data_IF_605968056258
#
_entry.id   IF_605968056258
#
_cell.length_a   1.000
_cell.length_b   1.000
_cell.length_c   1.000
_cell.angle_alpha   90.00
_cell.angle_beta   90.00
_cell.angle_gamma   90.00
#
_symmetry.space_group_name_H-M   'P 1'
#
loop_
_entity.id
_entity.type
_entity.pdbx_description
1 polymer ?
#
# COMPACT_ATOMS: atom_id res chain seq x y z
N UNK A 1 -9.48 22.20 2.80
CA UNK A 1 -9.46 21.17 1.91
C UNK A 1 -11.05 20.44 2.26
N UNK A 2 -11.85 20.74 0.82
CA UNK A 2 -13.21 20.10 0.72
C UNK A 2 -13.13 18.42 -0.04
N UNK A 3 -12.23 18.21 -0.19
CA UNK A 3 -11.92 16.71 -0.92
C UNK A 3 -12.42 15.54 -0.17
N UNK A 4 -13.05 14.96 -0.59
CA UNK A 4 -13.35 13.35 -0.21
C UNK A 4 -12.09 12.32 -0.07
N UNK A 5 -11.75 12.33 1.37
CA UNK A 5 -11.00 11.65 2.02
C UNK A 5 -11.16 10.45 1.96
N UNK A 6 -10.36 8.92 2.13
CA UNK A 6 -10.44 7.77 2.42
C UNK A 6 -9.85 7.56 3.25
N UNK A 7 -10.16 6.69 4.23
CA UNK A 7 -9.39 6.63 5.41
C UNK A 7 -9.29 4.82 5.66
N UNK A 8 -8.26 4.19 5.36
CA UNK A 8 -7.97 3.06 5.98
C UNK A 8 -6.71 2.38 6.54
N UNK A 9 -6.70 2.64 7.88
CA UNK A 9 -6.01 1.96 9.04
C UNK A 9 -4.20 2.02 8.38
N UNK A 10 -4.16 2.98 7.60
CA UNK A 10 -2.80 2.68 7.22
C UNK A 10 -1.82 4.22 6.98
N UNK A 11 -0.97 4.42 6.49
CA UNK A 11 0.44 5.88 5.73
C UNK A 11 -0.38 6.04 4.72
N UNK A 12 -0.36 4.42 3.86
CA UNK A 12 -0.73 4.04 2.72
C UNK A 12 -1.99 5.08 1.86
N UNK A 13 -3.28 5.24 2.96
CA UNK A 13 -4.25 5.29 2.76
C UNK A 13 -3.85 7.41 2.33
N UNK A 14 -3.29 7.34 3.64
CA UNK A 14 -2.79 9.25 3.91
C UNK A 14 -1.85 9.71 3.09
N UNK A 15 -1.22 8.66 2.02
CA UNK A 15 -0.04 9.35 1.16
C UNK A 15 -0.70 9.05 -0.35
N UNK A 16 -1.98 8.02 -0.41
CA UNK A 16 -3.14 8.22 -1.63
C UNK A 16 -3.53 9.39 -1.81
N UNK A 17 -4.34 9.85 -0.87
CA UNK A 17 -5.13 11.09 -0.26
C UNK A 17 -4.54 12.35 -0.74
N UNK A 18 -3.32 12.41 -0.41
CA UNK A 18 -2.54 13.66 -0.36
C UNK A 18 -1.83 13.74 -2.18
N UNK A 19 -1.29 12.29 -2.44
CA UNK A 19 -1.85 12.81 -3.97
C UNK A 19 -2.93 13.07 -4.86
N UNK A 20 -3.99 11.93 -4.76
CA UNK A 20 -5.01 12.64 -5.78
C UNK A 20 -5.62 14.20 -5.17
N UNK A 21 -5.49 14.83 -4.19
CA UNK A 21 -5.68 16.08 -4.07
C UNK A 21 -4.39 17.38 -5.16
N UNK A 22 -2.65 16.64 -5.07
CA UNK A 22 -1.93 17.95 -5.24
C UNK A 22 -1.59 16.99 -6.41
N UNK A 23 -1.75 16.03 -6.74
CA UNK A 23 -0.73 15.45 -8.11
C UNK A 23 -2.04 15.01 -8.87
N UNK A 24 -2.48 15.73 -9.98
CA UNK A 24 -3.86 15.04 -10.55
C UNK A 24 -2.85 14.39 -12.01
N UNK A 25 -3.90 14.06 -12.81
CA UNK A 25 -3.29 12.83 -13.58
C UNK A 25 -2.05 12.65 -14.04
N UNK A 26 -1.68 11.81 -12.80
CA UNK A 26 -0.28 11.56 -12.67
C UNK A 26 0.12 9.49 -12.57
N UNK A 27 0.73 9.09 -13.14
CA UNK A 27 0.79 7.89 -12.85
C UNK A 27 1.93 7.54 -11.27
N UNK A 28 1.36 6.57 -10.44
CA UNK A 28 2.06 6.23 -9.32
C UNK A 28 2.69 4.72 -9.52
N UNK A 29 3.96 5.34 -9.11
CA UNK A 29 5.16 3.80 -9.16
C UNK A 29 5.14 3.16 -7.79
N UNK A 30 4.45 2.05 -7.58
CA UNK A 30 4.48 1.90 -5.94
C UNK A 30 6.11 1.13 -6.10
N UNK A 31 6.78 1.37 -5.22
CA UNK A 31 8.22 0.43 -5.06
C UNK A 31 8.39 0.21 -3.45
N UNK A 32 8.52 -1.73 -3.24
CA UNK A 32 8.66 -2.01 -2.02
C UNK A 32 7.11 -2.46 -1.44
N UNK A 33 6.04 -2.22 -2.00
CA UNK A 33 4.87 -1.98 -1.70
C UNK A 33 4.48 -3.60 -1.96
N UNK A 34 4.76 -4.47 -1.15
CA UNK A 34 4.49 -6.08 -1.48
C UNK A 34 3.24 -6.58 -1.03
N UNK A 35 2.74 -6.05 0.39
CA UNK A 35 1.90 -6.55 1.45
C UNK A 35 1.65 -7.89 1.76
N UNK A 36 2.25 -8.77 1.12
CA UNK A 36 2.56 -10.07 1.10
C UNK A 36 3.26 -11.09 2.07
N UNK A 37 4.19 -10.10 2.49
CA UNK A 37 5.09 -10.36 3.73
C UNK A 37 5.21 -8.97 4.98
N UNK A 38 5.44 -9.49 6.55
CA UNK A 38 5.36 -8.96 7.31
C UNK A 38 6.59 -8.12 7.60
N UNK A 39 7.47 -8.58 7.06
CA UNK A 39 9.05 -7.43 6.62
C UNK A 39 9.14 -6.39 5.90
N UNK A 40 9.75 -5.78 6.74
CA UNK A 40 10.18 -3.96 5.89
C UNK A 40 11.31 -4.16 5.09
N UNK A 41 11.57 -3.17 4.22
CA UNK A 41 12.89 -3.50 3.05
C UNK A 41 14.56 -3.49 4.32
N UNK A 42 14.26 -3.45 5.28
CA UNK A 42 15.56 -3.16 6.19
C UNK A 42 15.25 -4.23 7.77
N UNK A 43 14.51 -5.19 7.74
CA UNK A 43 13.70 -5.76 8.94
C UNK A 43 15.15 -6.65 8.84
N UNK A 44 15.61 -6.86 8.00
CA UNK A 44 16.99 -7.98 8.39
C UNK A 44 17.72 -6.86 9.02
N UNK A 45 18.22 -5.97 9.52
CA UNK A 45 19.39 -5.03 9.38
C UNK A 45 18.63 -4.02 11.35
N UNK A 46 17.11 -4.30 11.23
CA UNK A 46 16.63 -3.65 12.49
C UNK A 46 17.21 -4.04 14.00
N UNK A 47 17.33 -5.65 14.05
CA UNK A 47 18.26 -6.07 14.93
C UNK A 47 19.55 -5.63 15.64
N UNK A 48 20.23 -4.71 14.24
CA UNK A 48 21.39 -3.94 14.61
C UNK A 48 21.24 -2.48 15.48
N UNK A 49 20.09 -2.45 15.66
CA UNK A 49 20.26 -0.91 15.93
C UNK A 49 19.33 -0.95 17.23
N UNK A 50 20.01 -0.16 18.12
CA UNK A 50 19.51 0.07 19.38
C UNK A 50 18.06 0.58 19.79
N UNK A 51 17.10 0.20 19.24
CA UNK A 51 15.41 0.94 19.26
C UNK A 51 14.90 -0.22 18.87
N UNK A 52 13.96 -0.29 20.17
CA UNK A 52 12.72 -1.15 19.93
C UNK A 52 11.70 -1.22 18.77
N UNK A 53 11.78 -1.44 17.56
CA UNK A 53 11.08 -1.44 16.34
C UNK A 53 9.68 -1.99 16.51
N UNK A 54 9.51 -3.01 17.57
CA UNK A 54 8.25 -3.58 17.87
C UNK A 54 7.19 -2.52 18.30
N UNK A 55 5.59 -3.01 17.99
CA UNK A 55 4.25 -2.19 18.02
C UNK A 55 3.28 -3.70 18.23
N UNK A 56 1.91 -2.83 18.71
CA UNK A 56 1.10 -3.71 18.77
C UNK A 56 0.50 -4.29 17.73
N UNK A 57 1.36 -4.31 16.41
CA UNK A 57 0.97 -4.89 15.18
C UNK A 57 1.70 -5.92 14.88
N UNK A 58 2.85 -5.87 15.69
CA UNK A 58 4.24 -6.89 15.26
C UNK A 58 3.77 -8.06 15.51
N UNK A 59 3.43 -8.56 16.57
CA UNK A 59 2.74 -10.42 16.88
C UNK A 59 2.05 -10.96 16.31
N UNK A 60 0.67 -9.54 15.69
CA UNK A 60 -0.10 -9.67 14.40
C UNK A 60 0.45 -10.57 13.19
N UNK A 61 1.01 -9.48 12.73
CA UNK A 61 1.87 -9.74 11.33
C UNK A 61 2.89 -10.98 11.24
N UNK A 62 3.53 -11.46 12.34
CA UNK A 62 3.73 -12.39 12.33
C UNK A 62 3.33 -13.58 12.13
N UNK A 63 2.13 -13.93 13.46
CA UNK A 63 1.00 -14.55 13.01
C UNK A 63 0.51 -14.70 11.79
N UNK A 64 0.47 -14.17 11.17
CA UNK A 64 -0.40 -14.17 9.80
C UNK A 64 0.49 -14.20 8.59
N UNK A 65 1.64 -13.89 8.95
CA UNK A 65 2.90 -13.85 7.84
C UNK A 65 2.64 -13.14 6.57
N UNK A 66 1.94 -11.96 6.85
CA UNK A 66 1.22 -10.95 6.12
C UNK A 66 1.40 -9.69 7.08
N UNK A 67 1.82 -8.16 6.01
CA UNK A 67 1.72 -6.94 6.47
C UNK A 67 0.30 -6.45 7.44
N UNK A 68 0.19 -6.05 7.78
CA UNK A 68 -0.69 -5.28 8.80
C UNK A 68 -2.37 -4.74 8.04
N UNK A 69 -1.70 -4.69 6.61
CA UNK A 69 -2.89 -3.53 6.14
C UNK A 69 -3.56 -4.49 5.61
N UNK A 70 -2.96 -5.24 5.19
CA UNK A 70 -4.12 -7.01 4.41
C UNK A 70 -4.31 -7.91 5.40
N UNK A 71 -4.18 -7.74 6.48
CA UNK A 71 -4.90 -8.80 8.15
C UNK A 71 -6.09 -7.84 7.68
N UNK A 72 -7.09 -9.14 8.07
CA UNK A 72 -8.28 -8.57 9.03
C UNK A 72 -8.70 -8.25 10.45
N UNK A 73 -8.44 -7.01 10.73
CA UNK A 73 -8.63 -6.99 11.92
C UNK A 73 -10.16 -6.00 12.03
N UNK A 74 -10.65 -6.28 13.32
CA UNK A 74 -12.02 -5.01 13.57
C UNK A 74 -13.16 -5.49 12.25
N UNK A 75 -13.36 -6.51 11.89
CA UNK A 75 -14.37 -6.57 10.66
C UNK A 75 -13.88 -5.86 9.35
N UNK A 76 -12.50 -5.37 9.28
CA UNK A 76 -12.13 -4.36 8.45
C UNK A 76 -10.92 -5.08 7.49
N UNK A 77 -11.17 -5.80 5.89
CA UNK A 77 -10.06 -5.84 5.31
C UNK A 77 -9.94 -4.79 4.05
N UNK A 78 -8.37 -4.66 3.81
CA UNK A 78 -8.38 -3.60 2.53
C UNK A 78 -8.83 -3.97 1.14
N UNK A 79 -9.41 -5.11 0.77
CA UNK A 79 -10.04 -5.78 -0.19
C UNK A 79 -11.69 -5.32 -0.26
N UNK A 80 -11.65 -4.85 1.01
CA UNK A 80 -13.23 -4.27 0.78
C UNK A 80 -13.02 -2.53 0.47
N UNK A 81 -11.77 -2.09 0.76
CA UNK A 81 -11.95 -0.61 0.92
C UNK A 81 -11.26 0.02 -0.38
N UNK A 82 -10.13 -1.26 -0.74
CA UNK A 82 -9.04 -0.81 -1.82
C UNK A 82 -9.97 -0.32 -3.00
N UNK A 83 -11.25 -1.04 -3.92
CA UNK A 83 -11.54 -0.85 -5.08
C UNK A 83 -12.09 0.69 -4.93
N UNK A 84 -12.26 0.80 -4.04
CA UNK A 84 -13.08 2.10 -3.34
C UNK A 84 -12.05 3.82 -3.81
N UNK A 85 -10.95 3.41 -2.91
CA UNK A 85 -9.67 4.13 -2.86
C UNK A 85 -8.85 4.33 -4.89
N UNK A 86 -9.15 3.10 -5.29
CA UNK A 86 -8.52 2.88 -7.11
C UNK A 86 -9.48 4.02 -7.38
N UNK A 87 -10.51 3.70 -7.59
CA UNK A 87 -11.41 4.52 -7.88
C UNK A 87 -11.73 6.02 -8.23
N UNK A 88 -11.51 6.52 -6.84
CA UNK A 88 -11.15 7.74 -6.28
C UNK A 88 -9.70 8.40 -6.90
N UNK A 89 -9.37 7.82 -6.98
CA UNK A 89 -7.64 7.91 -7.88
C UNK A 89 -7.88 8.10 -9.37
N UNK A 90 -8.43 7.61 -9.92
CA UNK A 90 -9.07 7.08 -10.97
C UNK A 90 -9.38 8.25 -11.55
N UNK A 91 -10.44 8.86 -10.95
CA UNK A 91 -11.49 10.03 -11.32
C UNK A 91 -10.74 11.47 -11.22
N UNK A 92 -9.23 11.40 -10.53
CA UNK A 92 -8.09 12.70 -10.60
C UNK A 92 -7.54 12.21 -11.55
N UNK A 93 -7.87 11.44 -12.66
CA UNK A 93 -7.17 10.66 -13.60
C UNK A 93 -6.15 10.07 -13.49
N UNK A 94 -5.17 9.50 -12.00
CA UNK A 94 -4.26 9.21 -11.40
C UNK A 94 -4.07 7.70 -11.64
N UNK A 95 -3.10 6.75 -12.18
CA UNK A 95 -2.95 5.56 -12.06
C UNK A 95 -1.75 4.71 -11.11
N UNK A 96 -2.20 3.52 -10.80
CA UNK A 96 -1.26 2.72 -9.79
C UNK A 96 -0.58 1.84 -10.56
N UNK A 97 0.59 1.83 -10.71
CA UNK A 97 1.13 0.18 -11.01
C UNK A 97 2.37 -0.09 -9.78
N UNK A 98 2.93 -1.66 -9.71
CA UNK A 98 3.98 -1.94 -8.98
C UNK A 98 5.06 -2.22 -9.74
N UNK A 99 5.85 -1.84 -9.25
CA UNK A 99 7.31 -2.12 -9.62
C UNK A 99 7.51 -3.74 -9.03
N UNK A 100 6.79 -4.44 -8.45
CA UNK A 100 6.75 -6.27 -7.88
C UNK A 100 5.25 -6.06 -8.61
N UNK A 101 5.78 -6.91 -9.61
CA UNK A 101 4.73 -7.73 -10.61
C UNK A 101 4.11 -9.09 -10.02
N UNK A 102 4.39 -9.36 -8.42
CA UNK A 102 3.96 -10.41 -7.71
C UNK A 102 3.47 -10.06 -6.20
N UNK A 103 3.44 -8.59 -6.55
CA UNK A 103 2.91 -8.03 -5.14
C UNK A 103 1.46 -8.62 -5.26
N UNK A 104 0.84 -8.50 -3.64
CA UNK A 104 -0.37 -8.66 -3.23
C UNK A 104 -1.04 -7.83 -4.00
N UNK A 105 -1.20 -6.61 -4.26
CA UNK A 105 -2.31 -5.93 -5.31
C UNK A 105 -2.10 -5.84 -6.34
N UNK A 106 -1.28 -6.55 -7.09
CA UNK A 106 -1.10 -7.06 -8.44
C UNK A 106 -1.64 -8.50 -8.44
N UNK A 107 -1.49 -8.74 -7.57
CA UNK A 107 -2.36 -10.78 -7.47
C UNK A 107 -3.97 -10.77 -7.67
N UNK A 108 -3.91 -9.74 -6.55
CA UNK A 108 -5.61 -9.42 -6.50
C UNK A 108 -6.12 -8.61 -7.40
N UNK A 109 -5.23 -8.15 -8.57
CA UNK A 109 -5.81 -7.71 -9.17
C UNK A 109 -6.40 -6.21 -9.32
N UNK A 110 -5.69 -5.76 -8.45
CA UNK A 110 -6.28 -4.11 -8.00
C UNK A 110 -5.33 -3.51 -8.86
N UNK A 111 -3.95 -3.46 -8.80
CA UNK A 111 -3.09 -2.29 -9.91
C UNK A 111 -2.78 -3.16 -10.79
N UNK A 112 -1.74 -2.48 -11.80
CA UNK A 112 -1.23 -3.19 -12.78
C UNK A 112 0.37 -3.46 -12.46
N UNK A 113 1.04 -4.69 -13.05
CA UNK A 113 2.25 -3.93 -12.82
C UNK A 113 2.72 -3.19 -14.12
N UNK A 114 3.82 -2.29 -13.40
CA UNK A 114 4.76 -1.45 -14.31
C UNK A 114 5.45 -1.82 -14.94
N UNK A 115 5.52 -1.53 -16.29
CA UNK A 115 6.45 -1.93 -17.84
C UNK A 115 7.38 -0.47 -17.81
N UNK A 116 8.94 -0.61 -17.45
CA UNK A 116 9.61 0.07 -17.73
C UNK A 116 10.06 0.48 -19.22
N UNK A 117 9.38 -0.04 -20.00
CA UNK A 117 9.26 -0.35 -21.69
C UNK A 117 8.95 1.05 -22.41
N UNK A 118 7.43 1.32 -21.13
CA UNK A 118 6.90 2.26 -22.02
C UNK A 118 7.31 3.98 -22.00
N UNK A 119 8.41 3.86 -21.17
CA UNK A 119 8.76 5.11 -21.32
C UNK A 119 10.52 5.24 -21.70
N UNK A 120 10.81 4.62 -22.24
CA UNK A 120 12.46 4.63 -22.81
C UNK A 120 11.73 4.92 -24.48
#
# INVERSE_FOLDING_TARGET
MNEPLYHFRSSLTTVLNYISINFKNSDIIFVGVDLDNPKYFFYDQLPSIDFNFNDWTSEITKQEGKHFTIVSHENTKMQDEFPFIIEQLRLTGNKIYSMNHDSFLVKEKFIEPFNLNVYN
#
